data_IF_803901273350
#
_entry.id   IF_803901273350
#
_cell.length_a   1.000
_cell.length_b   1.000
_cell.length_c   1.000
_cell.angle_alpha   90.00
_cell.angle_beta   90.00
_cell.angle_gamma   90.00
#
_symmetry.space_group_name_H-M   'P 1'
#
loop_
_entity.id
_entity.type
_entity.pdbx_description
1 polymer ?
#
# COMPACT_ATOMS: atom_id res chain seq x y z
N UNK A 1 -16.41 -2.12 5.68
CA UNK A 1 -15.01 -2.75 5.61
C UNK A 1 -13.74 -2.49 6.73
N UNK A 2 -13.13 -3.31 6.87
CA UNK A 2 -11.44 -2.67 7.68
C UNK A 2 -11.18 -3.91 7.45
N UNK A 3 -9.40 -2.99 6.39
CA UNK A 3 -8.24 -3.23 5.87
C UNK A 3 -7.09 -3.85 7.09
N UNK A 4 -6.62 -4.46 7.31
CA UNK A 4 -5.48 -4.39 7.96
C UNK A 4 -4.13 -4.49 7.15
N UNK A 5 -3.18 -3.56 6.62
CA UNK A 5 -2.50 -3.75 5.55
C UNK A 5 -0.89 -3.91 6.06
N UNK A 6 -0.53 -5.60 5.61
CA UNK A 6 1.10 -5.63 5.45
C UNK A 6 1.40 -6.20 4.56
N UNK A 7 1.41 -5.65 3.66
CA UNK A 7 1.54 -6.32 2.02
C UNK A 7 2.92 -6.22 1.60
N UNK A 8 3.91 -7.08 1.45
CA UNK A 8 5.26 -6.47 0.92
C UNK A 8 5.03 -6.68 -0.63
N UNK A 9 4.10 -7.05 -1.48
CA UNK A 9 4.07 -6.79 -2.84
C UNK A 9 3.15 -8.32 -3.54
N UNK A 10 2.66 -8.07 -5.03
CA UNK A 10 2.06 -9.55 -5.35
C UNK A 10 3.75 -10.38 -5.33
N UNK A 11 3.21 -11.71 -5.41
CA UNK A 11 4.44 -12.57 -5.47
C UNK A 11 4.63 -12.71 -6.61
N UNK A 12 6.20 -12.46 -6.94
CA UNK A 12 6.39 -13.04 -8.88
C UNK A 12 7.16 -14.17 -9.07
N UNK A 13 6.43 -14.73 -10.13
CA UNK A 13 7.26 -15.89 -10.35
C UNK A 13 6.52 -16.30 -11.61
N UNK A 14 6.48 -16.90 -12.51
CA UNK A 14 5.88 -17.76 -13.58
C UNK A 14 4.69 -18.71 -12.97
N UNK A 15 5.13 -19.31 -11.98
CA UNK A 15 4.30 -19.98 -11.38
C UNK A 15 2.90 -19.12 -11.30
N UNK A 16 3.16 -18.20 -10.22
CA UNK A 16 1.95 -17.10 -9.70
C UNK A 16 1.25 -16.27 -11.09
N UNK A 17 2.00 -16.19 -12.02
CA UNK A 17 1.13 -15.54 -13.13
C UNK A 17 0.56 -16.87 -14.23
N UNK A 18 0.93 -17.92 -14.17
CA UNK A 18 0.13 -19.26 -14.71
C UNK A 18 -1.24 -19.37 -13.66
N UNK A 19 -0.99 -19.54 -11.90
CA UNK A 19 -2.00 -19.34 -11.10
C UNK A 19 -2.71 -18.37 -11.71
N UNK A 20 -2.84 -17.45 -12.31
CA UNK A 20 -3.78 -16.08 -12.52
C UNK A 20 -3.31 -14.80 -11.01
N UNK A 21 -2.07 -15.33 -10.28
CA UNK A 21 -2.42 -13.96 -9.09
C UNK A 21 -2.54 -12.44 -9.79
N UNK A 22 -2.47 -11.76 -11.46
CA UNK A 22 -2.66 -10.33 -11.73
C UNK A 22 -4.41 -10.31 -11.71
N UNK A 23 -4.78 -11.94 -12.49
CA UNK A 23 -6.26 -11.86 -12.72
C UNK A 23 -6.91 -11.77 -11.26
N UNK A 24 -6.53 -12.71 -10.28
CA UNK A 24 -7.65 -12.37 -9.18
C UNK A 24 -7.33 -10.99 -8.32
N UNK A 25 -6.10 -10.30 -8.38
CA UNK A 25 -6.07 -8.98 -8.13
C UNK A 25 -6.91 -8.62 -8.53
N UNK A 26 -6.96 -8.13 -10.23
CA UNK A 26 -7.84 -7.48 -10.34
C UNK A 26 -9.19 -7.62 -10.46
N UNK A 27 -9.91 -8.56 -10.01
CA UNK A 27 -10.82 -9.03 -9.34
C UNK A 27 -11.38 -8.45 -8.06
N UNK A 28 -10.35 -8.54 -6.97
CA UNK A 28 -9.80 -7.84 -5.83
C UNK A 28 -10.04 -6.10 -5.81
N UNK A 29 -9.28 -5.83 -6.73
CA UNK A 29 -9.22 -4.50 -6.92
C UNK A 29 -11.11 -3.65 -7.58
N UNK A 30 -11.69 -4.48 -8.19
CA UNK A 30 -13.34 -4.05 -8.52
C UNK A 30 -14.23 -4.37 -7.79
N UNK A 31 -13.87 -5.63 -6.84
CA UNK A 31 -14.93 -5.77 -5.18
C UNK A 31 -14.58 -4.72 -4.51
N UNK A 32 -14.07 -3.97 -3.76
CA UNK A 32 -13.44 -2.51 -3.54
C UNK A 32 -13.88 -2.03 -3.93
N UNK A 33 -13.68 -1.31 -5.48
CA UNK A 33 -14.47 -0.45 -6.08
C UNK A 33 -15.84 -0.18 -6.07
N UNK A 34 -16.41 -1.23 -6.29
CA UNK A 34 -18.10 -1.56 -6.27
C UNK A 34 -18.47 -1.44 -4.53
N UNK A 35 -17.71 -1.63 -3.40
CA UNK A 35 -18.09 -1.51 -2.67
C UNK A 35 -18.68 -0.10 -1.43
N UNK A 36 -19.84 -0.43 -1.50
CA UNK A 36 -20.81 1.06 -1.22
C UNK A 36 -20.67 0.91 0.34
N UNK A 37 -20.17 0.41 1.33
CA UNK A 37 -19.74 0.42 2.92
C UNK A 37 -18.60 1.37 3.36
N UNK A 38 -18.58 1.51 4.55
CA UNK A 38 -17.79 2.52 4.84
C UNK A 38 -16.21 1.51 4.42
N UNK A 39 -15.08 2.40 4.38
CA UNK A 39 -14.17 1.17 3.59
C UNK A 39 -12.82 2.14 4.59
N UNK A 40 -12.53 1.14 5.94
CA UNK A 40 -11.54 1.79 6.48
C UNK A 40 -9.79 0.76 6.61
N UNK A 41 -8.64 1.66 6.32
CA UNK A 41 -7.83 0.93 6.20
C UNK A 41 -6.59 1.23 7.01
N UNK A 42 -5.93 0.35 7.54
CA UNK A 42 -4.64 0.74 8.65
C UNK A 42 -3.99 -0.15 7.67
N UNK A 43 -2.76 0.70 7.67
CA UNK A 43 -1.65 -0.03 7.23
C UNK A 43 -0.46 -0.20 8.87
N UNK A 44 -0.11 -1.19 8.46
CA UNK A 44 0.63 -1.64 9.98
C UNK A 44 1.97 -1.42 9.76
N UNK A 45 2.71 -2.37 8.75
CA UNK A 45 3.98 -2.06 8.47
C UNK A 45 4.57 -1.91 6.61
N UNK A 46 4.73 -3.25 5.79
CA UNK A 46 4.81 -3.52 4.32
C UNK A 46 3.84 -2.61 3.69
N UNK A 47 3.70 -1.63 2.67
CA UNK A 47 2.77 -0.97 1.74
C UNK A 47 3.25 -0.93 0.38
N UNK A 48 3.82 -1.96 -0.39
CA UNK A 48 4.37 -1.73 -1.39
C UNK A 48 3.76 -1.96 -2.56
N UNK A 49 3.67 -0.97 -3.85
CA UNK A 49 3.42 -1.00 -5.00
C UNK A 49 1.80 -1.59 -5.16
N UNK A 50 1.61 -2.29 -6.42
CA UNK A 50 0.62 -2.39 -7.02
C UNK A 50 -0.18 -3.28 -5.32
N UNK A 51 0.19 -4.36 -4.50
CA UNK A 51 -0.37 -4.68 -3.54
C UNK A 51 -1.13 -3.49 -2.75
N UNK A 52 -0.26 -2.74 -2.35
CA UNK A 52 -1.05 -1.26 -1.26
C UNK A 52 -2.26 -0.72 -1.96
N UNK A 53 -2.42 -0.62 -3.40
CA UNK A 53 -3.18 -0.11 -4.05
C UNK A 53 -4.04 -1.08 -3.94
N UNK A 54 -3.69 -2.36 -4.28
CA UNK A 54 -4.79 -4.03 -4.08
C UNK A 54 -5.55 -3.93 -2.80
N UNK A 55 -4.59 -3.41 -1.47
CA UNK A 55 -5.35 -3.53 -0.23
C UNK A 55 -6.14 -2.10 0.21
N UNK A 56 -6.81 -1.51 -1.05
CA UNK A 56 -7.92 -0.61 -0.29
C UNK A 56 -7.23 0.79 -0.06
N UNK A 57 -6.21 1.49 -0.94
CA UNK A 57 -6.13 2.37 -0.52
C UNK A 57 -6.90 3.95 -0.96
N UNK A 58 -6.24 4.90 -0.63
CA UNK A 58 -7.11 5.98 -0.55
C UNK A 58 -7.65 6.06 -2.15
N UNK A 59 -6.74 5.54 -3.29
CA UNK A 59 -7.43 6.13 -4.63
C UNK A 59 -8.42 5.13 -5.20
N UNK A 60 -8.72 3.46 -4.17
CA UNK A 60 -9.51 2.95 -4.58
C UNK A 60 -11.22 3.32 -3.44
N UNK A 61 -11.11 4.54 -2.79
CA UNK A 61 -12.18 4.40 -2.54
C UNK A 61 -12.60 4.71 -0.80
N UNK A 62 -11.09 3.96 -0.57
CA UNK A 62 -11.20 4.35 1.10
C UNK A 62 -11.46 5.66 1.71
N UNK A 63 -12.28 5.25 2.30
CA UNK A 63 -12.73 6.10 3.71
C UNK A 63 -12.21 7.35 3.86
N UNK A 64 -11.48 6.06 4.86
CA UNK A 64 -10.19 6.44 5.88
C UNK A 64 -8.74 5.78 5.49
N UNK A 65 -8.13 6.16 5.38
CA UNK A 65 -6.72 5.23 5.81
C UNK A 65 -5.93 5.93 6.77
N UNK A 66 -5.83 4.72 7.59
CA UNK A 66 -4.59 5.05 8.34
C UNK A 66 -3.08 4.48 8.92
N UNK A 67 -2.11 4.75 9.00
CA UNK A 67 -0.89 4.07 9.10
C UNK A 67 0.17 4.07 10.45
N UNK A 68 0.48 3.19 11.09
CA UNK A 68 1.40 3.09 12.10
C UNK A 68 2.57 4.03 11.79
N UNK A 69 3.54 4.51 12.63
CA UNK A 69 4.90 4.53 12.30
C UNK A 69 5.54 3.86 11.99
N UNK A 70 5.38 2.59 12.00
CA UNK A 70 6.04 1.51 11.72
C UNK A 70 5.81 1.36 9.97
N UNK A 71 4.97 2.17 9.67
CA UNK A 71 4.30 1.50 8.49
C UNK A 71 5.38 2.32 6.94
N UNK A 72 5.59 1.02 5.78
CA UNK A 72 6.85 1.29 4.81
C UNK A 72 5.78 1.59 3.83
N UNK A 73 6.14 2.67 3.18
CA UNK A 73 4.71 3.44 1.83
C UNK A 73 4.98 3.51 0.93
N UNK A 74 5.58 2.53 -0.01
CA UNK A 74 6.35 3.35 -1.14
C UNK A 74 6.08 2.27 -2.61
N UNK A 75 6.76 2.62 -3.88
CA UNK A 75 6.81 2.22 -5.14
C UNK A 75 7.45 0.23 -4.62
N UNK A 76 8.22 -0.06 -3.85
CA UNK A 76 8.94 -1.24 -3.52
C UNK A 76 9.94 -1.03 -2.48
N UNK A 77 10.08 -2.16 -2.00
CA UNK A 77 11.34 -1.86 -0.57
C UNK A 77 12.50 -1.77 -0.92
N UNK A 78 13.02 -0.68 -0.26
CA UNK A 78 14.28 0.00 -0.57
C UNK A 78 15.45 -1.11 -1.07
N UNK A 79 15.34 -2.25 -0.22
CA UNK A 79 16.75 -3.23 -1.57
C UNK A 79 16.49 -3.79 -2.58
N UNK A 80 15.18 -3.54 -2.91
CA UNK A 80 15.02 -3.91 -4.24
C UNK A 80 14.99 -2.36 -5.56
N UNK A 81 14.65 -1.58 -4.99
CA UNK A 81 15.00 0.21 -5.35
C UNK A 81 16.27 0.74 -5.80
N UNK A 82 17.06 0.17 -4.70
CA UNK A 82 18.68 0.16 -4.91
C UNK A 82 19.27 -0.20 -5.83
N UNK A 83 18.69 -1.68 -5.89
CA UNK A 83 19.05 -2.48 -7.15
C UNK A 83 18.53 -2.18 -9.03
N UNK A 84 17.75 -1.23 -8.81
CA UNK A 84 16.78 -0.75 -10.31
C UNK A 84 17.42 0.42 -10.22
N UNK A 85 17.69 1.34 -9.24
CA UNK A 85 17.98 2.99 -9.62
C UNK A 85 19.71 3.15 -10.21
N UNK A 86 19.69 3.60 -11.47
CA UNK A 86 20.94 3.27 -12.38
C UNK A 86 21.81 3.88 -12.03
N UNK A 87 21.60 5.27 -11.29
CA UNK A 87 22.67 5.92 -10.63
C UNK A 87 23.27 5.41 -9.45
N UNK A 88 22.22 4.81 -8.63
CA UNK A 88 22.93 3.58 -7.14
C UNK A 88 23.82 2.89 -7.31
N UNK A 89 23.30 2.22 -8.96
CA UNK A 89 23.77 0.71 -9.69
C UNK A 89 25.39 1.24 -9.93
N UNK A 90 25.72 2.16 -10.48
CA UNK A 90 26.89 2.93 -10.96
C UNK A 90 27.70 2.98 -9.94
N UNK A 91 27.37 3.64 -8.49
CA UNK A 91 28.14 3.90 -7.58
C UNK A 91 28.50 2.71 -6.93
N UNK A 92 27.80 1.87 -6.46
CA UNK A 92 28.05 0.44 -6.05
C UNK A 92 28.48 -0.62 -6.50
N UNK A 93 28.58 -0.14 -7.84
CA UNK A 93 29.81 -1.10 -9.11
C UNK A 93 31.57 -0.55 -8.90
N UNK A 94 31.23 0.96 -9.11
CA UNK A 94 32.30 1.39 -8.99
C UNK A 94 32.90 1.86 -7.30
N UNK A 95 32.25 1.35 -6.48
CA UNK A 95 32.85 1.57 -5.17
C UNK A 95 33.87 0.64 -4.74
N UNK A 96 34.73 1.12 -3.72
CA UNK A 96 35.71 0.12 -3.13
C UNK A 96 35.31 -0.90 -2.25
N UNK A 97 34.28 -0.56 -1.39
CA UNK A 97 33.42 -0.75 -0.90
C UNK A 97 31.71 -1.12 -0.73
N UNK A 98 31.67 -2.11 -1.78
CA UNK A 98 30.00 -1.86 -2.74
C UNK A 98 29.35 -2.67 -1.70
N UNK A 99 29.75 -3.06 -0.29
CA UNK A 99 28.64 -3.31 0.30
C UNK A 99 27.99 -2.28 1.62
N UNK A 100 29.27 -1.17 1.72
CA UNK A 100 29.02 -0.10 2.34
C UNK A 100 28.02 0.77 1.26
N UNK A 101 28.20 0.86 0.32
CA UNK A 101 27.85 2.06 -0.33
C UNK A 101 26.03 1.42 -0.26
N UNK A 102 25.83 0.27 -0.40
CA UNK A 102 24.63 -0.32 -0.69
C UNK A 102 23.81 -0.44 0.43
N UNK A 103 24.52 -0.42 1.54
CA UNK A 103 23.56 0.02 2.73
C UNK A 103 22.96 1.31 3.19
N UNK A 104 23.81 2.67 2.86
CA UNK A 104 23.88 3.53 2.79
C UNK A 104 23.07 3.54 1.92
N UNK A 105 22.41 3.22 0.64
CA UNK A 105 21.54 3.74 -0.48
C UNK A 105 20.66 3.07 -0.30
N UNK A 106 20.03 2.16 1.06
CA UNK A 106 19.16 1.93 1.43
C UNK A 106 18.49 2.47 2.42
N UNK A 107 19.46 2.87 3.36
CA UNK A 107 19.35 3.79 4.97
C UNK A 107 18.47 5.02 4.14
N UNK A 108 18.96 5.54 2.94
CA UNK A 108 18.94 6.95 2.58
C UNK A 108 17.43 7.00 1.98
N UNK A 109 17.03 5.85 0.94
CA UNK A 109 15.82 5.40 0.74
C UNK A 109 14.75 5.21 1.23
N UNK A 110 15.13 4.29 2.27
CA UNK A 110 14.33 4.32 3.72
C UNK A 110 13.61 5.52 4.38
N UNK A 111 14.67 6.63 4.74
CA UNK A 111 14.39 7.71 4.81
C UNK A 111 13.74 8.68 4.05
N UNK A 112 14.09 8.55 2.99
CA UNK A 112 13.26 9.76 2.16
C UNK A 112 11.74 9.03 1.16
N UNK A 113 11.64 8.12 1.46
CA UNK A 113 10.52 7.31 0.48
C UNK A 113 9.39 6.40 1.32
N UNK A 114 10.07 5.24 2.89
CA UNK A 114 9.85 4.54 3.05
C UNK A 114 8.93 4.82 4.42
N UNK A 115 8.81 6.07 4.38
CA UNK A 115 7.81 6.15 6.11
C UNK A 115 6.83 7.27 5.57
N UNK A 116 5.53 7.17 6.69
CA UNK A 116 3.99 6.86 6.31
C UNK A 116 4.00 8.56 6.89
N UNK A 117 4.76 9.56 7.10
CA UNK A 117 4.75 10.58 7.11
C UNK A 117 5.13 11.37 5.52
N UNK A 118 5.87 11.24 5.15
CA UNK A 118 6.39 12.01 3.27
C UNK A 118 4.87 11.17 2.95
N UNK A 119 4.04 10.42 2.68
CA UNK A 119 2.94 9.89 2.38
C UNK A 119 1.35 10.45 2.50
N UNK A 120 1.98 10.78 3.77
CA UNK A 120 0.60 11.54 4.86
C UNK A 120 0.84 12.97 4.43
N UNK A 121 1.67 13.60 3.71
CA UNK A 121 2.56 14.96 3.72
C UNK A 121 1.16 15.05 1.92
N UNK A 122 1.57 13.83 1.44
CA UNK A 122 1.13 13.70 0.03
C UNK A 122 -1.03 13.98 0.14
N UNK A 123 -1.08 13.27 0.81
CA UNK A 123 -2.49 13.68 1.22
C UNK A 123 -3.35 11.66 0.86
N UNK A 124 -2.41 10.61 0.57
CA UNK A 124 -2.48 9.55 0.68
C UNK A 124 -2.98 8.59 1.77
N UNK A 125 -2.50 9.05 3.08
CA UNK A 125 -2.77 9.14 4.59
C UNK A 125 -3.28 9.76 5.24
N UNK A 126 -4.48 9.79 5.77
CA UNK A 126 -5.10 10.37 6.50
C UNK A 126 -4.61 10.96 8.41
N UNK A 127 -4.32 9.84 8.95
CA UNK A 127 -3.40 10.31 10.17
C UNK A 127 -2.37 8.97 10.12
N UNK A 128 -1.25 9.38 10.71
CA UNK A 128 -0.03 8.10 11.33
C UNK A 128 -0.66 8.16 12.90
N UNK A 129 -1.34 7.44 13.44
CA UNK A 129 -1.79 6.60 14.61
C UNK A 129 -0.84 5.91 15.69
N UNK A 130 -1.11 6.37 16.43
CA UNK A 130 -0.43 5.17 17.41
C UNK A 130 -0.96 3.59 17.73
N UNK A 131 -0.07 2.59 17.43
CA UNK A 131 -0.72 1.50 17.78
C UNK A 131 -1.95 1.33 18.72
N UNK A 132 -1.55 1.87 20.03
CA UNK A 132 -2.84 1.60 20.97
C UNK A 132 -3.95 2.18 21.06
N UNK A 133 -4.10 3.43 19.55
CA UNK A 133 -5.17 4.10 19.39
C UNK A 133 -5.92 3.45 18.73
N UNK A 134 -5.86 2.26 17.65
CA UNK A 134 -6.16 1.92 16.98
C UNK A 134 -7.50 1.45 17.05
N UNK A 135 -8.29 0.81 18.40
CA UNK A 135 -9.18 -0.08 18.13
C UNK A 135 -10.37 1.38 18.05
N UNK A 136 -9.75 2.54 19.12
CA UNK A 136 -10.58 3.80 19.24
C UNK A 136 -10.84 4.83 17.81
N UNK A 137 -9.87 4.86 17.15
CA UNK A 137 -9.88 5.53 15.79
C UNK A 137 -10.97 4.48 14.86
N UNK A 138 -10.83 3.24 14.99
CA UNK A 138 -11.68 2.70 13.89
C UNK A 138 -13.16 2.82 14.55
N UNK A 139 -13.71 2.83 16.21
CA UNK A 139 -15.10 3.07 16.72
C UNK A 139 -15.27 4.67 15.71
N UNK A 140 -14.39 5.57 16.25
CA UNK A 140 -14.80 6.96 15.64
C UNK A 140 -15.06 7.29 14.51
N UNK A 141 -14.34 6.14 13.91
CA UNK A 141 -14.43 6.16 11.96
C UNK A 141 -15.68 5.83 11.80
N UNK A 142 -16.29 4.41 12.26
CA UNK A 142 -17.42 3.68 11.97
C UNK A 142 -18.69 4.55 12.23
N UNK A 143 -18.68 5.59 13.48
CA UNK A 143 -19.22 6.21 13.73
C UNK A 143 -19.50 7.35 12.79
N UNK A 144 -18.49 8.00 12.90
CA UNK A 144 -18.38 9.16 11.95
C UNK A 144 -19.36 8.40 10.13
N UNK A 145 -18.78 7.20 9.51
CA UNK A 145 -19.39 7.10 8.83
C UNK A 145 -21.01 6.12 8.84
N UNK A 146 -21.56 6.16 10.09
CA UNK A 146 -22.33 5.40 10.00
C UNK A 146 -23.72 5.92 8.89
N UNK A 147 -23.60 7.18 8.44
CA UNK A 147 -24.68 7.64 7.71
C UNK A 147 -24.11 7.53 6.19
N UNK A 148 -23.10 6.96 5.71
CA UNK A 148 -22.75 6.86 4.17
C UNK A 148 -23.91 6.71 3.45
N UNK A 149 -24.19 6.75 2.71
CA UNK A 149 -24.99 6.46 1.58
C UNK A 149 -24.78 6.63 -0.10
N UNK A 150 -23.71 5.60 -0.49
CA UNK A 150 -23.19 5.91 -1.73
C UNK A 150 -24.52 5.18 -2.65
N UNK A 151 -24.44 5.52 -4.24
CA UNK A 151 -25.04 5.02 -5.23
C UNK A 151 -24.40 4.61 -6.84
N UNK A 152 -24.09 4.09 -6.53
CA UNK A 152 -23.14 3.72 -8.20
C UNK A 152 -23.97 3.84 -9.28
N UNK A 153 -23.54 4.25 -10.68
CA UNK A 153 -23.76 3.82 -11.76
C UNK A 153 -24.48 2.76 -12.13
N UNK A 154 -25.20 2.70 -12.99
CA UNK A 154 -25.53 1.00 -13.59
C UNK A 154 -24.77 0.17 -14.33
N UNK A 155 -24.81 -0.90 -13.84
CA UNK A 155 -23.07 -1.07 -14.48
C UNK A 155 -23.70 -2.09 -16.40
N UNK A 156 -22.61 -1.71 -16.77
CA UNK A 156 -22.88 -2.30 -18.38
C UNK A 156 -21.96 -4.13 -17.84
N UNK A 157 -21.04 -4.17 -17.25
CA UNK A 157 -20.74 -5.65 -17.13
C UNK A 157 -20.31 -5.74 -15.40
N UNK A 158 -20.45 -7.13 -14.68
CA UNK A 158 -19.92 -7.63 -13.42
C UNK A 158 -18.32 -7.61 -13.31
N UNK A 159 -18.14 -8.13 -12.13
CA UNK A 159 -16.87 -8.70 -11.76
C UNK A 159 -17.08 -10.23 -12.67
N UNK A 160 -15.95 -10.64 -13.32
CA UNK A 160 -16.11 -11.71 -13.71
C UNK A 160 -15.65 -12.77 -13.05
N UNK A 161 -16.33 -14.04 -13.61
CA UNK A 161 -15.59 -14.87 -12.31
C UNK A 161 -14.91 -15.67 -13.12
N UNK A 162 -13.77 -16.38 -12.91
CA UNK A 162 -12.62 -16.71 -13.69
C UNK A 162 -12.01 -17.79 -12.58
#
# INVERSE_FOLDING_TARGET
MLFRSDVPGFLPGTGQEYGGIIRHGAKMLYAYCEATVPKITVILRNAYGGAYIGMCNKELGADLVMAWPTAQIAVMGASGAVNIISSVKKEIKNAEDPDAVRAAAIEDYEEKFNNPYVVAGLGYVDDVIEPATTRQRIISALDMLSTKRESLPAKKHGNIPL
#
